data_IF_870643936463
#
_entry.id   IF_870643936463
#
_cell.length_a   1.000
_cell.length_b   1.000
_cell.length_c   1.000
_cell.angle_alpha   90.00
_cell.angle_beta   90.00
_cell.angle_gamma   90.00
#
_symmetry.space_group_name_H-M   'P 1'
#
loop_
_entity.id
_entity.type
_entity.pdbx_description
1 polymer ?
#
# COMPACT_ATOMS: atom_id res chain seq x y z
N UNK A 1 -17.90 13.86 -0.13
CA UNK A 1 -17.12 13.72 0.48
C UNK A 1 -15.73 14.46 -0.26
N UNK A 2 -14.67 14.66 0.57
CA UNK A 2 -13.37 15.34 -0.18
C UNK A 2 -12.18 14.40 -0.20
N UNK A 3 -12.16 13.53 -0.48
CA UNK A 3 -11.08 12.29 -0.47
C UNK A 3 -9.48 12.82 -0.81
N UNK A 4 -9.19 14.04 -1.02
CA UNK A 4 -8.33 14.50 -1.47
C UNK A 4 -7.59 15.46 -0.41
N UNK A 5 -8.14 15.30 0.55
CA UNK A 5 -7.60 16.67 1.90
C UNK A 5 -6.50 16.33 2.17
N UNK A 6 -5.63 14.85 2.20
CA UNK A 6 -5.04 14.37 2.36
C UNK A 6 -4.21 13.43 1.58
N UNK A 7 -4.00 13.73 0.22
CA UNK A 7 -2.93 13.01 -0.41
C UNK A 7 -1.41 13.44 0.14
N UNK A 8 -0.99 12.32 0.08
CA UNK A 8 0.69 12.03 0.10
C UNK A 8 1.18 11.29 -0.74
N UNK A 9 2.27 11.91 -1.67
CA UNK A 9 3.30 11.28 -2.78
C UNK A 9 4.67 10.78 -2.71
N UNK A 10 4.61 9.85 -2.57
CA UNK A 10 6.23 9.25 -3.33
C UNK A 10 6.92 8.43 -3.53
N UNK A 11 8.01 9.20 -4.16
CA UNK A 11 8.12 8.72 -5.73
C UNK A 11 9.89 8.87 -5.55
N UNK A 12 10.31 8.15 -6.46
CA UNK A 12 12.02 8.20 -6.49
C UNK A 12 12.24 9.48 -7.45
N UNK A 13 13.62 10.28 -7.12
CA UNK A 13 13.89 11.49 -7.50
C UNK A 13 13.82 12.59 -6.02
N UNK A 14 13.01 12.11 -5.04
CA UNK A 14 12.56 13.09 -4.10
C UNK A 14 13.80 13.28 -3.54
N UNK A 15 14.09 14.53 -3.17
CA UNK A 15 15.09 15.09 -2.66
C UNK A 15 14.87 15.00 -0.74
N UNK A 16 15.94 14.67 -0.08
CA UNK A 16 16.10 14.42 1.41
C UNK A 16 15.29 15.51 2.16
N UNK A 17 15.22 16.78 2.10
CA UNK A 17 13.82 17.68 2.51
C UNK A 17 12.78 17.57 2.00
N UNK A 18 12.53 17.51 0.97
CA UNK A 18 11.07 16.99 0.26
C UNK A 18 10.26 16.13 0.93
N UNK A 19 11.46 14.64 0.98
CA UNK A 19 10.87 13.73 1.94
C UNK A 19 10.32 13.91 2.93
N UNK A 20 11.41 14.28 3.79
CA UNK A 20 11.03 14.94 5.55
C UNK A 20 9.88 15.55 5.53
N UNK A 21 9.53 16.86 4.89
CA UNK A 21 8.61 17.33 4.63
C UNK A 21 7.49 16.93 4.33
N UNK A 22 7.06 15.57 3.70
CA UNK A 22 6.07 14.58 3.09
C UNK A 22 6.15 13.77 4.25
N UNK A 23 6.85 13.29 4.98
CA UNK A 23 6.69 12.78 6.16
C UNK A 23 5.89 13.45 8.03
N UNK A 24 6.60 14.21 7.74
CA UNK A 24 6.23 15.60 8.59
C UNK A 24 4.78 15.79 8.39
N UNK A 25 4.40 15.99 6.88
CA UNK A 25 2.99 16.26 6.62
C UNK A 25 2.08 14.95 7.13
N UNK A 26 2.44 13.84 6.47
CA UNK A 26 1.85 12.48 7.20
C UNK A 26 1.43 12.48 8.91
N UNK A 27 2.29 12.18 9.58
CA UNK A 27 2.46 12.58 11.00
C UNK A 27 1.45 13.75 11.42
N UNK A 28 1.16 14.72 10.67
CA UNK A 28 0.43 16.05 10.89
C UNK A 28 -0.84 15.75 11.23
N UNK A 29 -1.35 14.92 10.22
CA UNK A 29 -2.92 14.49 10.16
C UNK A 29 -3.26 13.85 10.78
N UNK A 30 -4.53 14.19 11.55
CA UNK A 30 -5.10 14.30 13.06
C UNK A 30 -5.66 12.69 11.90
N UNK A 31 -5.91 12.02 13.73
CA UNK A 31 -6.25 10.34 13.81
C UNK A 31 -7.17 10.29 13.19
N UNK A 32 -8.45 10.61 13.23
CA UNK A 32 -9.67 10.45 12.42
C UNK A 32 -10.05 10.87 11.28
N UNK A 33 -8.86 11.89 10.24
CA UNK A 33 -8.88 11.76 9.06
C UNK A 33 -8.90 11.27 7.86
N UNK A 34 -9.14 10.97 7.13
CA UNK A 34 -8.99 9.81 6.22
C UNK A 34 -7.71 10.39 5.42
N UNK A 35 -6.90 9.60 4.73
CA UNK A 35 -5.47 9.91 3.92
C UNK A 35 -5.12 8.83 2.83
N UNK A 36 -4.80 9.39 2.03
CA UNK A 36 -4.33 8.56 0.99
C UNK A 36 -2.58 8.71 0.81
N UNK A 37 -1.72 7.66 0.77
CA UNK A 37 -0.24 7.26 0.26
C UNK A 37 -0.27 7.08 -1.06
N UNK A 38 0.23 7.71 -2.46
CA UNK A 38 0.62 7.50 -3.54
C UNK A 38 1.98 7.31 -3.71
N UNK A 39 2.23 5.84 -3.82
CA UNK A 39 3.80 5.73 -3.82
C UNK A 39 4.44 5.05 -5.11
N UNK A 40 5.23 4.71 -5.63
CA UNK A 40 6.00 3.85 -6.53
C UNK A 40 6.97 2.87 -5.60
N UNK A 41 7.20 1.87 -6.49
CA UNK A 41 6.95 0.42 -5.62
C UNK A 41 8.08 0.77 -4.40
N UNK A 42 9.25 1.07 -4.84
CA UNK A 42 10.43 1.29 -4.30
C UNK A 42 10.14 2.04 -2.74
N UNK A 43 9.48 2.69 -2.92
CA UNK A 43 8.78 3.50 -1.44
C UNK A 43 7.38 2.76 -0.35
N UNK A 44 7.13 2.26 -1.36
CA UNK A 44 6.16 1.71 0.15
C UNK A 44 7.27 0.34 0.53
N UNK A 45 8.24 0.07 0.54
CA UNK A 45 9.41 -0.77 0.85
C UNK A 45 9.84 -0.48 2.07
N UNK A 46 10.83 0.90 1.95
CA UNK A 46 11.24 1.95 3.16
C UNK A 46 10.70 3.01 3.48
N UNK A 47 9.80 3.83 3.20
CA UNK A 47 9.88 5.12 3.33
C UNK A 47 8.70 5.95 4.39
N UNK A 48 7.69 5.34 4.64
CA UNK A 48 6.42 5.61 5.40
C UNK A 48 6.38 4.91 6.70
N UNK A 49 5.71 5.18 7.93
CA UNK A 49 4.90 4.02 8.66
C UNK A 49 3.98 5.50 9.31
N UNK A 50 2.58 4.04 8.87
CA UNK A 50 1.89 4.96 9.58
C UNK A 50 0.44 3.78 9.57
N UNK A 51 0.39 3.57 10.80
CA UNK A 51 -0.39 2.19 11.33
C UNK A 51 -1.94 2.35 10.91
N UNK A 52 -2.42 3.90 10.78
CA UNK A 52 -3.91 3.94 10.26
C UNK A 52 -4.19 3.05 9.11
N UNK A 53 -3.06 3.00 8.44
CA UNK A 53 -3.79 2.26 7.06
C UNK A 53 -4.21 0.65 6.91
N UNK A 54 -5.37 0.43 6.20
CA UNK A 54 -5.84 -0.42 6.17
C UNK A 54 -6.19 -1.19 4.97
N UNK A 55 -5.69 0.25 3.60
CA UNK A 55 -6.08 -0.69 2.33
C UNK A 55 -4.66 -0.28 1.41
N UNK A 56 -4.87 -1.23 1.04
CA UNK A 56 -3.79 -1.37 -0.35
C UNK A 56 -4.29 -0.91 -1.92
N UNK A 57 -3.94 -0.36 -2.81
CA UNK A 57 -4.26 -0.53 -4.05
C UNK A 57 -2.81 -1.13 -4.67
N UNK A 58 -2.98 -2.35 -5.46
CA UNK A 58 -1.94 -2.60 -6.08
C UNK A 58 -1.88 -2.41 -8.05
N UNK A 59 -1.13 -1.37 -8.62
CA UNK A 59 -1.71 -0.75 -9.79
C UNK A 59 -0.55 -1.28 -10.61
N UNK A 60 0.72 -1.79 -9.95
CA UNK A 60 2.02 -2.09 -10.64
C UNK A 60 2.50 -3.72 -10.71
N UNK A 61 2.94 -4.32 -11.69
CA UNK A 61 3.08 -5.34 -12.32
C UNK A 61 4.58 -5.87 -11.55
N UNK A 62 3.70 -6.99 -10.63
CA UNK A 62 5.41 -7.40 -9.74
C UNK A 62 4.32 -9.16 -9.53
N UNK A 63 5.52 -9.83 -9.02
CA UNK A 63 5.46 -11.08 -8.81
C UNK A 63 6.40 -11.42 -7.27
N UNK A 64 7.40 -10.71 -6.74
CA UNK A 64 8.05 -10.87 -5.97
C UNK A 64 7.57 -11.04 -4.55
N UNK A 65 7.50 -12.21 -3.88
CA UNK A 65 6.76 -12.79 -2.95
C UNK A 65 7.20 -11.29 -1.45
N UNK A 66 8.73 -10.89 -1.23
CA UNK A 66 9.22 -10.38 -0.69
C UNK A 66 8.51 -8.89 -0.42
N UNK A 67 8.67 -8.12 -1.80
CA UNK A 67 7.69 -7.02 -1.87
C UNK A 67 6.44 -7.05 -1.34
N UNK A 68 5.34 -8.33 -1.54
CA UNK A 68 4.09 -8.49 -1.65
C UNK A 68 3.75 -8.57 0.28
N UNK A 69 4.67 -8.98 0.82
CA UNK A 69 5.08 -9.10 2.59
C UNK A 69 5.26 -7.88 3.20
N UNK A 70 6.27 -7.33 2.38
CA UNK A 70 6.57 -5.84 2.95
C UNK A 70 5.40 -4.88 3.08
N UNK A 71 4.31 -4.88 1.89
CA UNK A 71 3.77 -4.04 1.56
C UNK A 71 2.12 -4.26 2.20
N UNK A 72 1.84 -5.47 2.39
CA UNK A 72 1.02 -5.93 3.25
C UNK A 72 0.85 -5.59 4.75
N UNK A 73 2.39 -5.99 5.31
CA UNK A 73 2.92 -6.10 6.47
C UNK A 73 2.79 -4.43 6.93
N UNK A 74 2.91 -3.65 6.16
CA UNK A 74 2.55 -2.28 6.85
C UNK A 74 1.03 -2.00 7.16
N UNK A 75 0.02 -2.99 6.45
CA UNK A 75 -1.58 -2.60 7.05
C UNK A 75 -1.63 -3.29 7.64
N UNK A 76 -0.98 -4.60 8.28
CA UNK A 76 -0.90 -5.49 9.38
C UNK A 76 -0.38 -4.63 10.87
N UNK A 77 -0.10 -3.47 10.96
CA UNK A 77 0.05 -2.51 12.40
C UNK A 77 -1.34 -2.17 13.17
N UNK A 78 -1.07 -2.80 14.36
CA UNK A 78 -2.37 -2.84 15.11
C UNK A 78 -2.59 -0.77 15.52
N UNK A 79 -3.76 -0.76 15.20
CA UNK A 79 -4.71 1.11 15.69
C UNK A 79 -5.78 0.67 15.86
N UNK A 80 -6.55 1.19 17.07
CA UNK A 80 -7.49 1.44 17.43
C UNK A 80 -9.14 1.02 16.69
N UNK A 81 -8.85 2.42 15.91
CA UNK A 81 -9.65 2.34 14.54
C UNK A 81 -9.79 1.56 13.61
N UNK A 82 -8.40 0.43 13.18
CA UNK A 82 -8.76 -0.84 12.26
C UNK A 82 -9.55 -1.80 12.23
N UNK A 83 -10.20 -2.19 11.62
CA UNK A 83 -11.26 -2.98 11.60
C UNK A 83 -11.43 -4.33 10.65
N UNK A 84 -10.69 -4.03 9.46
CA UNK A 84 -10.26 -5.30 9.02
C UNK A 84 -9.13 -4.50 7.68
N UNK A 85 -8.72 -5.07 7.13
CA UNK A 85 -7.28 -5.23 6.11
C UNK A 85 -7.88 -5.59 4.66
N UNK A 86 -7.72 -4.40 3.87
CA UNK A 86 -8.34 -4.75 2.51
C UNK A 86 -6.78 -4.66 1.48
N UNK A 87 -6.93 -5.60 0.45
CA UNK A 87 -6.25 -5.26 -0.89
C UNK A 87 -6.56 -5.57 -2.52
N UNK A 88 -6.81 -4.94 -2.66
CA UNK A 88 -7.55 -4.24 -4.21
C UNK A 88 -6.29 -4.32 -5.18
N UNK A 89 -5.98 -6.05 -5.74
CA UNK A 89 -5.01 -6.34 -6.56
C UNK A 89 -5.45 -5.66 -8.34
N UNK A 90 -5.12 -5.02 -8.83
CA UNK A 90 -5.50 -4.57 -10.07
C UNK A 90 -4.94 -6.10 -11.13
N UNK A 91 -5.43 -6.09 -11.91
CA UNK A 91 -5.29 -7.39 -12.78
C UNK A 91 -5.72 -6.92 -14.08
N UNK A 92 -4.46 -7.30 -15.86
CA UNK A 92 -4.99 -7.91 -16.72
C UNK A 92 -4.50 -9.28 -16.91
N UNK A 93 -5.87 -10.26 -16.99
CA UNK A 93 -5.66 -11.39 -16.98
C UNK A 93 -5.23 -11.39 -18.74
N UNK A 94 -6.02 -10.43 -19.52
CA UNK A 94 -5.31 -10.65 -20.77
C UNK A 94 -4.32 -11.08 -22.09
N UNK A 95 -3.14 -10.36 -20.75
CA UNK A 95 -1.40 -10.06 -21.16
C UNK A 95 -0.99 -11.78 -20.17
N UNK A 96 -0.72 -12.57 -20.47
CA UNK A 96 -0.15 -13.96 -19.88
C UNK A 96 0.95 -13.34 -18.88
N UNK A 97 2.06 -12.69 -19.23
CA UNK A 97 2.94 -12.73 -18.21
C UNK A 97 2.19 -11.76 -16.78
N UNK A 98 1.40 -10.87 -17.19
CA UNK A 98 0.76 -10.52 -15.78
C UNK A 98 -0.40 -11.58 -15.57
N UNK A 99 -1.01 -11.90 -15.80
CA UNK A 99 -1.68 -13.82 -15.45
C UNK A 99 -0.55 -14.35 -14.22
N UNK A 100 0.28 -14.65 -15.03
CA UNK A 100 1.33 -15.64 -14.12
C UNK A 100 1.81 -14.57 -13.42
N UNK A 101 1.89 -13.18 -12.90
CA UNK A 101 2.43 -12.70 -11.85
C UNK A 101 1.28 -12.25 -10.74
N UNK A 102 -0.01 -12.19 -11.09
CA UNK A 102 -1.36 -12.23 -10.49
C UNK A 102 -1.38 -13.92 -9.30
N UNK A 103 -1.14 -15.00 -10.14
CA UNK A 103 -1.02 -15.91 -9.45
C UNK A 103 -0.21 -16.03 -8.78
N UNK A 104 1.22 -15.64 -8.61
CA UNK A 104 2.30 -15.66 -7.89
C UNK A 104 1.56 -14.99 -6.67
N UNK A 105 0.92 -13.66 -6.76
CA UNK A 105 0.57 -12.72 -5.52
C UNK A 105 -0.93 -13.65 -5.08
N UNK A 106 -1.68 -14.29 -5.95
CA UNK A 106 -2.58 -14.47 -4.95
C UNK A 106 -1.86 -16.19 -4.09
N UNK A 107 -1.23 -16.63 -4.29
CA UNK A 107 -0.28 -17.82 -3.56
C UNK A 107 0.13 -17.10 -1.95
N UNK A 108 0.78 -16.12 -2.78
CA UNK A 108 1.50 -15.20 -1.44
C UNK A 108 0.17 -13.92 -0.65
N UNK A 109 -0.66 -13.84 -0.93
CA UNK A 109 -1.57 -13.40 -0.34
C UNK A 109 -2.83 -14.59 0.74
N UNK A 110 -2.91 -15.57 0.14
CA UNK A 110 -3.36 -17.02 0.50
C UNK A 110 -2.52 -17.34 2.16
N UNK A 111 -0.44 -17.50 1.55
CA UNK A 111 -0.01 -17.38 3.08
C UNK A 111 0.15 -16.53 3.77
N UNK A 112 -0.34 -15.42 3.68
CA UNK A 112 -0.33 -14.00 4.59
C UNK A 112 -1.85 -14.03 5.41
N UNK A 113 -2.79 -15.31 5.22
CA UNK A 113 -4.19 -15.22 6.02
C UNK A 113 -5.00 -14.30 5.04
N UNK A 114 -5.08 -14.07 3.94
CA UNK A 114 -5.97 -13.03 2.73
C UNK A 114 -6.73 -13.97 2.47
N UNK A 115 -8.50 -13.54 2.90
CA UNK A 115 -9.53 -14.39 1.67
C UNK A 115 -9.59 -13.69 0.68
N UNK A 116 -10.33 -14.10 -0.51
CA UNK A 116 -10.37 -13.31 -1.34
C UNK A 116 -12.47 -12.98 -1.01
N UNK A 117 -12.90 -11.84 -1.28
CA UNK A 117 -14.01 -11.35 -0.43
C UNK A 117 -15.22 -11.84 -1.88
N UNK A 118 -16.25 -12.51 -1.35
CA UNK A 118 -16.89 -13.14 -2.16
C UNK A 118 -18.30 -12.71 -2.72
#
# INVERSE_FOLDING_TARGET
MNYDRYLVVLHGGMGVKQRRKVMEHLASIPDNEERLILATGRYIGEGFDDARLDTLFLALPFSWKGMLVQYAGRLHRLHPGKVEVQVYDYVDSSVPMLAKMHDKRMKGFKTMGYEQAT
#
